data_IF_986171976948
#
_entry.id   IF_986171976948
#
_cell.length_a   1.000
_cell.length_b   1.000
_cell.length_c   1.000
_cell.angle_alpha   90.00
_cell.angle_beta   90.00
_cell.angle_gamma   90.00
#
_symmetry.space_group_name_H-M   'P 1'
#
loop_
_entity.id
_entity.type
_entity.pdbx_description
1 polymer ?
#
# COMPACT_ATOMS: atom_id res chain seq x y z
N UNK A 1 31.25 -14.07 9.99
CA UNK A 1 30.10 -13.61 11.17
C UNK A 1 28.74 -13.30 10.62
N UNK A 2 27.88 -13.94 10.22
CA UNK A 2 27.18 -13.68 9.09
C UNK A 2 25.90 -12.43 10.12
N UNK A 3 25.56 -11.83 9.91
CA UNK A 3 24.68 -10.71 9.84
C UNK A 3 24.01 -11.16 8.53
N UNK A 4 22.53 -12.26 8.88
CA UNK A 4 21.54 -12.55 8.06
C UNK A 4 20.72 -10.83 7.32
N UNK A 5 21.20 -11.23 6.38
CA UNK A 5 20.07 -9.94 5.37
C UNK A 5 18.65 -11.02 5.51
N UNK A 6 18.28 -9.91 6.02
CA UNK A 6 16.62 -10.39 6.14
C UNK A 6 16.24 -9.86 4.81
N UNK A 7 16.76 -10.86 3.99
CA UNK A 7 15.99 -10.95 2.40
C UNK A 7 14.46 -11.27 2.61
N UNK A 8 13.23 -10.43 3.13
CA UNK A 8 12.04 -10.19 2.92
C UNK A 8 11.67 -9.80 1.20
N UNK A 9 12.65 -10.92 0.35
CA UNK A 9 12.13 -10.51 -1.06
C UNK A 9 10.61 -11.68 -1.31
N UNK A 10 9.73 -11.06 -0.58
CA UNK A 10 8.45 -11.53 -1.15
C UNK A 10 8.24 -10.40 -2.35
N UNK A 11 8.57 -11.06 -3.52
CA UNK A 11 7.89 -10.05 -4.70
C UNK A 11 6.56 -10.16 -4.63
N UNK A 12 5.69 -9.21 -4.05
CA UNK A 12 4.57 -9.13 -4.35
C UNK A 12 3.91 -8.98 -5.71
N UNK A 13 3.76 -10.02 -6.42
CA UNK A 13 2.99 -10.11 -7.28
C UNK A 13 1.64 -9.41 -7.27
N UNK A 14 1.91 -8.29 -7.62
CA UNK A 14 0.33 -7.27 -7.72
C UNK A 14 -0.30 -8.10 -9.02
N UNK A 15 -1.39 -8.64 -8.16
CA UNK A 15 -2.25 -9.23 -9.83
C UNK A 15 -3.50 -8.25 -10.20
N UNK A 16 -4.59 -8.71 -10.96
CA UNK A 16 -5.48 -7.81 -11.44
C UNK A 16 -6.38 -7.63 -10.17
N UNK A 17 -6.77 -8.29 -9.04
CA UNK A 17 -7.37 -8.26 -7.91
C UNK A 17 -7.05 -6.96 -7.07
N UNK A 18 -5.63 -7.04 -7.17
CA UNK A 18 -5.18 -6.28 -6.19
C UNK A 18 -5.37 -4.41 -7.12
N UNK A 19 -4.57 -4.68 -8.65
CA UNK A 19 -5.07 -3.27 -9.32
C UNK A 19 -6.51 -2.63 -8.80
N UNK A 20 -7.59 -3.42 -8.87
CA UNK A 20 -9.30 -3.46 -9.11
C UNK A 20 -9.22 -2.85 -7.24
N UNK A 21 -8.93 -3.31 -6.39
CA UNK A 21 -8.37 -3.12 -4.97
C UNK A 21 -8.52 -1.51 -4.53
N UNK A 22 -6.93 -1.37 -5.46
CA UNK A 22 -5.87 -0.55 -4.93
C UNK A 22 -6.88 0.93 -6.23
N UNK A 23 -7.32 1.24 -7.32
CA UNK A 23 -8.28 2.15 -7.66
C UNK A 23 -9.38 2.26 -6.69
N UNK A 24 -10.42 1.46 -6.59
CA UNK A 24 -11.21 1.76 -5.34
C UNK A 24 -10.47 2.19 -4.05
N UNK A 25 -9.42 2.23 -3.69
CA UNK A 25 -8.75 3.05 -2.90
C UNK A 25 -8.60 4.26 -2.72
N UNK A 26 -8.05 4.37 -4.08
CA UNK A 26 -7.69 5.77 -4.40
C UNK A 26 -8.34 6.56 -4.53
N UNK A 27 -10.07 5.91 -5.06
CA UNK A 27 -11.29 7.04 -5.64
C UNK A 27 -11.45 7.16 -4.12
N UNK A 28 -11.36 6.51 -2.97
CA UNK A 28 -12.33 6.69 -1.64
C UNK A 28 -10.88 8.32 -0.96
N UNK A 29 -9.51 7.76 -1.44
CA UNK A 29 -8.58 8.62 -0.80
C UNK A 29 -9.18 10.14 -1.34
N UNK A 30 -8.82 10.09 -2.32
CA UNK A 30 -9.07 11.53 -3.46
C UNK A 30 -10.58 11.53 -3.06
N UNK A 31 -11.38 11.52 -2.30
CA UNK A 31 -12.93 12.08 -2.18
C UNK A 31 -12.47 12.32 -0.93
N UNK A 32 -11.50 12.42 0.12
CA UNK A 32 -11.65 12.90 1.00
C UNK A 32 -10.30 13.89 1.30
N UNK A 33 -8.94 13.48 0.08
CA UNK A 33 -7.92 14.75 0.11
C UNK A 33 -8.34 15.73 -0.64
N UNK A 34 -9.81 15.55 -1.84
CA UNK A 34 -10.19 16.26 -2.96
C UNK A 34 -9.50 16.86 -4.13
N UNK A 35 -8.08 15.76 -4.10
CA UNK A 35 -7.31 15.80 -4.69
C UNK A 35 -6.00 17.45 -4.70
N UNK A 36 -6.36 17.75 -3.69
CA UNK A 36 -5.42 18.62 -3.09
C UNK A 36 -4.04 18.42 -2.61
N UNK A 37 -3.60 17.16 -2.89
CA UNK A 37 -2.46 16.67 -3.08
C UNK A 37 -2.30 15.28 -3.17
N UNK A 38 -0.63 14.78 -3.56
CA UNK A 38 -1.06 13.17 -4.21
C UNK A 38 -1.09 12.36 -3.34
N UNK A 39 -1.36 11.06 -3.43
CA UNK A 39 -1.62 9.95 -2.66
C UNK A 39 -0.17 9.30 -1.79
N UNK A 40 -0.40 9.27 -0.57
CA UNK A 40 0.81 8.60 -0.04
C UNK A 40 0.56 7.42 -0.11
N UNK A 41 1.42 6.42 0.44
CA UNK A 41 1.09 5.12 0.95
C UNK A 41 0.72 4.89 2.03
N UNK A 42 1.16 6.21 3.19
CA UNK A 42 0.56 5.93 4.52
C UNK A 42 -1.06 6.42 4.64
N UNK A 43 -1.77 7.09 3.67
CA UNK A 43 -3.15 7.26 3.32
C UNK A 43 -3.62 5.56 2.92
N UNK A 44 -3.53 5.19 1.75
CA UNK A 44 -3.64 3.74 1.89
C UNK A 44 -3.60 2.96 3.09
N UNK A 45 -2.79 2.96 4.15
CA UNK A 45 -2.79 1.90 5.46
C UNK A 45 -3.76 2.74 6.20
N UNK A 46 -3.61 4.01 6.13
CA UNK A 46 -4.42 4.67 7.12
C UNK A 46 -6.24 3.88 6.83
N UNK A 47 -6.82 4.47 5.56
CA UNK A 47 -7.51 3.65 5.13
C UNK A 47 -7.82 2.60 5.34
N UNK A 48 -6.93 1.18 5.36
CA UNK A 48 -7.55 -0.07 5.60
C UNK A 48 -7.65 0.12 7.12
N UNK A 49 -7.05 0.82 7.93
CA UNK A 49 -7.05 0.56 9.35
C UNK A 49 -8.37 1.01 9.88
N UNK A 50 -8.72 2.17 9.74
CA UNK A 50 -9.57 3.18 9.94
C UNK A 50 -10.73 2.00 9.45
N UNK A 51 -11.33 1.55 8.49
CA UNK A 51 -12.28 1.21 8.24
C UNK A 51 -12.34 -0.35 8.14
N UNK A 52 -11.65 -0.63 9.11
CA UNK A 52 -11.34 -2.07 9.55
C UNK A 52 -11.23 -3.27 8.26
N UNK A 53 -11.12 -2.86 7.45
CA UNK A 53 -10.13 -3.71 6.13
C UNK A 53 -9.49 -4.50 6.75
N UNK A 54 -9.97 -6.49 6.44
CA UNK A 54 -9.25 -7.14 6.55
C UNK A 54 -9.41 -8.40 5.76
N UNK A 55 -8.15 -9.67 5.67
CA UNK A 55 -8.01 -9.90 4.31
C UNK A 55 -6.71 -10.21 3.56
N UNK A 56 -6.60 -11.24 2.94
CA UNK A 56 -5.15 -11.60 2.25
C UNK A 56 -4.99 -10.27 1.33
N UNK A 57 -5.64 -9.97 0.61
CA UNK A 57 -5.11 -8.86 -0.54
C UNK A 57 -4.88 -7.68 0.18
N UNK A 58 -5.98 -7.24 1.47
CA UNK A 58 -5.46 -6.09 2.39
C UNK A 58 -4.01 -5.94 2.86
N UNK A 59 -4.09 -6.98 3.08
CA UNK A 59 -2.53 -7.54 4.15
C UNK A 59 -1.11 -7.04 2.81
N UNK A 60 -1.50 -7.97 1.87
CA UNK A 60 -0.67 -7.59 0.87
C UNK A 60 -0.44 -6.49 0.54
N UNK A 61 -1.45 -5.56 0.16
CA UNK A 61 -1.70 -4.49 -0.16
C UNK A 61 -0.36 -3.48 0.88
N UNK A 62 -0.77 -3.60 2.35
CA UNK A 62 -0.07 -2.71 3.21
C UNK A 62 1.26 -3.27 3.46
N UNK A 63 1.50 -4.85 2.81
CA UNK A 63 2.91 -4.94 2.80
C UNK A 63 3.80 -4.01 1.70
N UNK A 64 2.75 -3.77 0.83
CA UNK A 64 3.36 -3.47 -0.74
C UNK A 64 3.63 -1.79 -0.44
N UNK A 65 2.74 -1.28 0.04
CA UNK A 65 2.76 0.28 1.07
C UNK A 65 4.22 0.47 2.07
N UNK A 66 4.65 -0.82 2.96
CA UNK A 66 5.40 -0.84 3.26
C UNK A 66 6.90 -0.74 3.10
N UNK A 67 7.00 -1.27 2.21
CA UNK A 67 7.95 -1.92 1.30
C UNK A 67 8.28 -0.65 0.08
N UNK A 68 7.91 0.22 -0.07
CA UNK A 68 7.78 0.99 -0.67
C UNK A 68 8.49 2.53 -0.04
N UNK A 69 7.84 2.45 1.16
CA UNK A 69 7.82 3.60 2.42
C UNK A 69 9.43 3.11 2.63
N UNK A 70 10.16 1.88 2.83
CA UNK A 70 11.04 1.88 3.41
C UNK A 70 12.55 1.63 2.38
N UNK A 71 11.98 1.75 0.94
CA UNK A 71 12.48 2.27 -0.32
C UNK A 71 12.90 4.00 -0.25
N UNK A 72 12.21 4.47 0.84
CA UNK A 72 12.29 6.34 0.75
C UNK A 72 11.41 6.90 -0.26
N UNK A 73 10.04 6.19 -1.53
CA UNK A 73 9.23 5.96 -1.77
C UNK A 73 7.97 6.39 -0.82
N UNK A 74 7.38 7.63 -0.87
CA UNK A 74 6.42 8.11 0.09
C UNK A 74 4.67 8.32 -0.66
N UNK A 75 4.98 8.66 -2.43
CA UNK A 75 3.70 8.86 -2.79
C UNK A 75 3.36 7.62 -3.78
N UNK A 76 1.94 7.13 -3.76
CA UNK A 76 1.46 6.01 -4.12
C UNK A 76 1.16 5.63 -6.07
N UNK A 77 1.81 5.46 -7.15
CA UNK A 77 1.49 6.04 -8.47
C UNK A 77 1.08 4.30 -8.66
N UNK A 78 -0.31 4.00 -9.13
CA UNK A 78 -0.53 2.58 -10.15
C UNK A 78 -0.61 2.54 -11.26
#
# INVERSE_FOLDING_TARGET
MNQIQRICKRKIDISSSHLDLLEKIFKKINLVIKGKREIMYSDIINLIARENYSGKLYNEIILWCNYNIRQGKYFASI
#
